data_IF_756278047261
#
_entry.id   IF_756278047261
#
_cell.length_a   1.000
_cell.length_b   1.000
_cell.length_c   1.000
_cell.angle_alpha   90.00
_cell.angle_beta   90.00
_cell.angle_gamma   90.00
#
_symmetry.space_group_name_H-M   'P 1'
#
loop_
_entity.id
_entity.type
_entity.pdbx_description
1 polymer ?
#
# COMPACT_ATOMS: atom_id res chain seq x y z
N UNK A 1 -48.40 53.44 12.32
CA UNK A 1 -46.74 53.66 11.92
C UNK A 1 -46.34 52.40 11.21
N UNK A 2 -45.92 52.00 10.32
CA UNK A 2 -45.10 51.49 9.38
C UNK A 2 -44.54 49.83 10.13
N UNK A 3 -44.82 48.72 10.04
CA UNK A 3 -44.44 47.26 10.05
C UNK A 3 -43.24 47.10 8.98
N UNK A 4 -42.39 46.64 9.58
CA UNK A 4 -41.26 46.31 9.00
C UNK A 4 -41.32 45.17 8.96
N UNK A 5 -40.99 45.16 7.24
CA UNK A 5 -40.58 44.27 5.73
C UNK A 5 -39.52 43.77 5.72
N UNK A 6 -39.66 41.92 5.83
CA UNK A 6 -39.04 41.19 5.75
C UNK A 6 -38.18 41.26 4.15
N UNK A 7 -37.08 41.23 4.64
CA UNK A 7 -36.31 41.12 3.11
C UNK A 7 -35.35 40.20 2.61
N UNK A 8 -36.09 39.59 1.85
CA UNK A 8 -35.47 38.30 1.16
C UNK A 8 -35.24 38.99 -0.23
N UNK A 9 -33.38 38.58 -0.52
CA UNK A 9 -33.26 38.55 -1.34
C UNK A 9 -32.43 38.09 -2.25
N UNK A 10 -32.87 36.48 -2.74
CA UNK A 10 -32.40 36.34 -3.94
C UNK A 10 -30.68 36.31 -4.62
N UNK A 11 -29.88 35.16 -4.24
CA UNK A 11 -28.58 35.05 -5.21
C UNK A 11 -29.31 33.95 -6.07
N UNK A 12 -29.44 34.47 -7.42
CA UNK A 12 -29.90 33.59 -8.77
C UNK A 12 -28.73 33.30 -9.53
N UNK A 13 -28.34 32.50 -10.01
CA UNK A 13 -27.41 32.04 -11.55
C UNK A 13 -26.46 31.99 -10.86
N UNK A 14 -25.50 30.39 -10.94
CA UNK A 14 -25.31 29.74 -11.97
C UNK A 14 -25.25 28.44 -11.90
N UNK A 15 -26.13 27.65 -12.11
CA UNK A 15 -25.87 25.82 -12.43
C UNK A 15 -25.23 25.56 -14.06
N UNK A 16 -23.81 25.31 -13.81
CA UNK A 16 -22.84 24.85 -14.96
C UNK A 16 -23.51 23.47 -14.63
N UNK A 17 -24.43 22.85 -15.19
CA UNK A 17 -25.12 21.59 -15.28
C UNK A 17 -23.85 21.41 -16.01
N UNK A 18 -23.20 20.22 -16.04
CA UNK A 18 -22.07 19.31 -16.92
C UNK A 18 -22.61 18.68 -17.26
N UNK A 19 -22.88 18.39 -18.18
CA UNK A 19 -23.82 17.87 -19.33
C UNK A 19 -22.86 16.36 -19.53
N UNK A 20 -23.62 15.61 -18.92
CA UNK A 20 -22.95 14.11 -19.46
C UNK A 20 -23.51 13.64 -20.70
N UNK A 21 -21.93 13.42 -20.91
CA UNK A 21 -22.12 12.72 -22.57
C UNK A 21 -22.41 11.44 -22.91
N UNK A 22 -23.51 10.49 -22.71
CA UNK A 22 -23.72 9.57 -22.88
C UNK A 22 -23.33 9.24 -24.12
N UNK A 23 -22.50 8.20 -23.84
CA UNK A 23 -21.97 7.40 -24.67
C UNK A 23 -22.94 6.60 -25.62
N UNK A 24 -23.02 7.00 -27.19
CA UNK A 24 -23.92 6.18 -27.51
C UNK A 24 -23.99 5.05 -27.95
N UNK A 25 -25.14 4.11 -27.98
CA UNK A 25 -25.13 3.23 -28.72
C UNK A 25 -24.51 3.08 -30.30
N UNK A 26 -23.14 2.17 -30.78
CA UNK A 26 -22.81 2.33 -31.91
C UNK A 26 -23.27 0.95 -32.21
N UNK A 27 -24.99 0.77 -32.44
CA UNK A 27 -25.13 -0.61 -32.81
C UNK A 27 -24.46 -0.45 -34.75
N UNK A 28 -23.82 -0.70 -34.71
CA UNK A 28 -23.30 -0.91 -36.37
C UNK A 28 -22.42 -2.53 -36.04
N UNK A 29 -23.40 -3.79 -37.07
CA UNK A 29 -22.91 -4.74 -37.03
C UNK A 29 -21.99 -5.20 -38.32
N UNK A 30 -20.50 -5.08 -38.35
CA UNK A 30 -19.42 -5.02 -38.86
C UNK A 30 -18.49 -6.38 -38.92
N UNK A 31 -18.69 -7.66 -39.18
CA UNK A 31 -18.02 -8.69 -39.04
C UNK A 31 -16.49 -8.57 -39.46
N UNK A 32 -15.76 -9.34 -38.89
CA UNK A 32 -14.44 -10.47 -38.96
C UNK A 32 -13.14 -9.11 -38.77
N UNK A 33 -12.76 -9.11 -38.05
CA UNK A 33 -11.25 -8.91 -37.52
C UNK A 33 -11.29 -9.51 -35.75
N UNK A 34 -10.43 -9.76 -35.50
CA UNK A 34 -10.00 -10.58 -33.78
C UNK A 34 -9.97 -9.08 -33.59
N UNK A 35 -10.83 -7.72 -33.04
CA UNK A 35 -11.03 -7.38 -31.68
C UNK A 35 -10.98 -7.97 -30.43
N UNK A 36 -10.00 -7.94 -29.75
CA UNK A 36 -9.66 -8.14 -28.69
C UNK A 36 -10.92 -7.40 -28.04
N UNK A 37 -12.17 -8.10 -27.99
CA UNK A 37 -13.27 -7.25 -27.20
C UNK A 37 -12.40 -7.04 -25.97
N UNK A 38 -12.09 -5.89 -24.94
CA UNK A 38 -11.96 -5.98 -24.23
C UNK A 38 -12.11 -6.89 -23.09
N UNK A 39 -11.48 -8.26 -22.83
CA UNK A 39 -12.00 -9.06 -21.86
C UNK A 39 -11.50 -8.04 -20.59
N UNK A 40 -12.95 -8.61 -19.86
CA UNK A 40 -13.28 -7.64 -18.48
C UNK A 40 -11.84 -8.06 -18.01
N UNK A 41 -11.28 -6.87 -17.58
CA UNK A 41 -9.75 -7.22 -16.74
C UNK A 41 -10.28 -7.46 -15.22
N UNK A 42 -10.38 -9.09 -14.97
CA UNK A 42 -10.56 -9.24 -13.51
C UNK A 42 -9.63 -9.43 -12.84
N UNK A 43 -9.86 -8.27 -11.69
CA UNK A 43 -8.36 -8.14 -10.66
C UNK A 43 -7.84 -9.39 -10.40
N UNK A 44 -6.76 -9.95 -10.57
CA UNK A 44 -6.11 -11.04 -9.99
C UNK A 44 -5.61 -10.97 -8.33
N UNK A 45 -4.91 -10.02 -8.33
CA UNK A 45 -4.18 -9.40 -7.45
C UNK A 45 -3.82 -7.99 -6.57
N UNK A 46 -3.68 -7.44 -5.09
CA UNK A 46 -3.75 -6.35 -4.94
C UNK A 46 -2.06 -6.50 -3.93
N UNK A 47 -0.98 -5.75 -4.79
CA UNK A 47 0.06 -5.67 -4.23
C UNK A 47 0.67 -4.16 -4.15
N UNK A 48 -0.15 -3.36 -3.20
CA UNK A 48 0.19 -2.22 -2.94
C UNK A 48 1.48 -1.61 -2.00
N UNK A 49 1.20 -2.13 -1.28
CA UNK A 49 2.46 -2.66 0.25
C UNK A 49 2.64 -4.30 -0.31
N UNK A 50 4.05 -4.46 -0.04
CA UNK A 50 4.85 -5.65 0.12
C UNK A 50 4.42 -6.62 1.45
N UNK A 51 4.07 -7.78 1.48
CA UNK A 51 4.58 -8.62 2.78
C UNK A 51 2.57 -8.67 2.84
N UNK A 52 1.67 -7.50 2.83
CA UNK A 52 0.61 -7.40 3.15
C UNK A 52 -0.45 -8.84 2.88
N UNK A 53 -0.38 -8.72 1.55
CA UNK A 53 -1.48 -9.73 1.13
C UNK A 53 -0.88 -11.33 0.87
N UNK A 54 0.60 -11.36 1.42
CA UNK A 54 1.08 -12.70 1.35
C UNK A 54 1.06 -12.84 2.91
N UNK A 55 1.39 -12.18 3.85
CA UNK A 55 1.91 -12.94 5.40
C UNK A 55 0.74 -12.31 5.92
N UNK A 56 0.00 -11.41 6.11
CA UNK A 56 -1.08 -10.89 6.75
C UNK A 56 -2.49 -10.97 6.85
N UNK A 57 -2.69 -11.85 5.44
CA UNK A 57 -4.49 -11.46 5.14
C UNK A 57 -4.34 -13.74 4.54
N UNK A 58 -5.49 -13.91 4.84
CA UNK A 58 -5.61 -15.62 5.09
C UNK A 58 -6.59 -15.70 4.04
N UNK A 59 -7.80 -14.77 4.17
CA UNK A 59 -9.06 -14.68 2.72
C UNK A 59 -8.30 -14.27 1.26
N UNK A 60 -7.25 -14.92 0.63
CA UNK A 60 -6.82 -14.16 -0.21
C UNK A 60 -7.61 -13.74 -1.25
N UNK A 61 -8.77 -14.55 -2.14
CA UNK A 61 -9.61 -14.37 -2.88
C UNK A 61 -10.63 -13.49 -2.84
N UNK A 62 -10.91 -13.26 -1.64
CA UNK A 62 -11.45 -11.61 -1.50
C UNK A 62 -11.18 -10.78 -1.14
N UNK A 63 -9.89 -10.77 -0.84
CA UNK A 63 -8.76 -9.48 -0.42
C UNK A 63 -8.60 -9.42 -1.62
N UNK A 64 -8.29 -10.23 -2.44
CA UNK A 64 -7.80 -9.60 -3.82
C UNK A 64 -9.02 -9.20 -4.68
N UNK A 65 -10.04 -9.43 -4.58
CA UNK A 65 -11.31 -9.09 -5.16
C UNK A 65 -11.88 -7.67 -4.83
N UNK A 66 -11.52 -7.08 -3.58
CA UNK A 66 -11.98 -6.08 -3.22
C UNK A 66 -11.27 -4.75 -3.53
N UNK A 67 -11.56 -3.45 -2.92
CA UNK A 67 -11.67 -2.32 -3.41
C UNK A 67 -10.70 -1.56 -2.32
N UNK A 68 -9.81 -0.40 -2.49
CA UNK A 68 -9.25 0.34 -1.76
C UNK A 68 -10.16 1.32 -1.00
N UNK A 69 -11.24 1.39 -1.21
CA UNK A 69 -12.60 1.86 -0.88
C UNK A 69 -12.96 0.90 0.30
N UNK A 70 -12.63 -0.48 0.38
CA UNK A 70 -12.77 -1.41 1.30
C UNK A 70 -11.96 -1.35 2.21
N UNK A 71 -10.47 -1.23 2.15
CA UNK A 71 -9.78 -1.01 3.19
C UNK A 71 -9.54 -0.03 4.07
N UNK A 72 -9.86 1.20 3.52
CA UNK A 72 -10.22 2.52 3.81
C UNK A 72 -11.41 2.51 5.09
N UNK A 73 -12.41 1.60 4.63
CA UNK A 73 -13.41 1.11 5.55
C UNK A 73 -13.22 0.42 6.81
N UNK A 74 -12.19 -0.44 6.74
CA UNK A 74 -11.68 -1.08 7.64
C UNK A 74 -11.73 -2.66 7.70
N UNK A 75 -12.21 -3.06 6.37
CA UNK A 75 -13.09 -4.29 5.59
C UNK A 75 -11.46 -5.64 6.92
N UNK A 76 -11.00 -5.25 6.30
CA UNK A 76 -9.21 -6.26 6.39
C UNK A 76 -8.92 -5.68 8.05
N UNK A 77 -9.42 -4.96 8.71
CA UNK A 77 -8.49 -4.63 10.05
C UNK A 77 -8.35 -5.94 11.16
N UNK A 78 -9.72 -6.20 11.01
CA UNK A 78 -10.28 -7.99 11.45
C UNK A 78 -9.15 -9.00 11.92
N UNK A 79 -8.77 -8.89 10.22
CA UNK A 79 -8.19 -9.89 9.96
C UNK A 79 -6.45 -10.28 10.59
N UNK A 80 -5.85 -9.01 9.52
CA UNK A 80 -4.75 -8.38 9.37
C UNK A 80 -4.06 -8.26 11.06
N UNK A 81 -4.92 -8.22 12.18
CA UNK A 81 -4.60 -7.39 13.45
C UNK A 81 -4.88 -9.48 14.19
N UNK A 82 -5.42 -10.37 13.81
CA UNK A 82 -5.76 -11.13 14.60
C UNK A 82 -4.02 -12.51 13.70
N UNK A 83 -3.58 -12.40 12.51
CA UNK A 83 -2.72 -12.89 12.40
C UNK A 83 -1.35 -11.99 12.27
N UNK A 84 -1.14 -10.49 12.46
CA UNK A 84 -0.20 -9.95 13.10
C UNK A 84 -0.27 -10.46 14.81
N UNK A 85 -1.54 -10.88 15.41
CA UNK A 85 -1.20 -11.16 16.66
C UNK A 85 -0.68 -12.88 16.76
N UNK A 86 -0.81 -13.03 16.03
CA UNK A 86 -0.14 -14.65 15.68
C UNK A 86 1.14 -14.49 15.26
N UNK A 87 1.57 -13.32 14.66
CA UNK A 87 3.31 -13.56 14.48
C UNK A 87 3.83 -13.19 16.12
N UNK A 88 2.72 -11.83 16.66
CA UNK A 88 3.78 -11.99 17.91
C UNK A 88 4.00 -12.72 18.79
N UNK A 89 2.68 -13.55 18.56
CA UNK A 89 2.27 -15.15 19.80
C UNK A 89 3.79 -15.80 19.81
N UNK A 90 4.42 -16.23 18.21
CA UNK A 90 5.28 -16.91 17.66
C UNK A 90 6.34 -16.40 18.16
N UNK A 91 6.86 -15.34 17.84
CA UNK A 91 7.94 -15.00 17.38
C UNK A 91 8.77 -13.49 18.64
N UNK A 92 7.98 -12.92 19.92
CA UNK A 92 8.37 -11.98 20.75
C UNK A 92 9.21 -12.67 21.57
N UNK A 93 9.43 -13.83 21.85
CA UNK A 93 10.08 -14.70 22.85
C UNK A 93 11.36 -14.80 21.97
N UNK A 94 11.66 -15.10 21.07
CA UNK A 94 12.94 -15.29 19.91
C UNK A 94 13.23 -13.85 20.02
N UNK A 95 12.35 -12.53 19.22
CA UNK A 95 13.40 -10.97 19.39
C UNK A 95 13.86 -10.50 20.65
N UNK A 96 12.90 -10.92 21.45
CA UNK A 96 13.18 -10.36 23.06
C UNK A 96 14.61 -11.18 23.33
N UNK A 97 14.62 -12.64 22.81
CA UNK A 97 15.58 -13.43 23.29
C UNK A 97 17.17 -12.91 22.34
N UNK A 98 16.88 -12.05 21.28
CA UNK A 98 17.49 -11.67 20.47
C UNK A 98 17.84 -9.92 21.02
N UNK A 99 17.61 -9.74 22.17
CA UNK A 99 17.64 -8.52 22.60
C UNK A 99 17.05 -7.16 21.51
N UNK A 100 16.04 -7.33 21.07
CA UNK A 100 14.90 -6.29 20.09
C UNK A 100 13.73 -6.83 20.96
N UNK A 101 13.19 -5.77 20.89
CA UNK A 101 12.24 -5.04 21.65
C UNK A 101 10.97 -4.96 20.37
N UNK A 102 9.63 -6.10 20.82
CA UNK A 102 8.37 -6.07 20.19
C UNK A 102 7.85 -5.16 20.53
N UNK A 103 6.95 -4.69 19.60
CA UNK A 103 6.04 -4.25 20.07
C UNK A 103 4.64 -4.57 19.98
N UNK A 104 3.55 -4.25 21.37
CA UNK A 104 2.87 -5.33 20.69
C UNK A 104 1.95 -5.25 19.92
N UNK A 105 0.70 -6.14 19.44
CA UNK A 105 0.15 -6.54 18.39
C UNK A 105 -0.87 -5.15 17.88
N UNK A 106 -1.33 -4.45 18.79
CA UNK A 106 -1.97 -2.99 19.08
C UNK A 106 -1.02 -1.93 17.83
N UNK A 107 0.14 -1.68 18.83
CA UNK A 107 0.60 -0.94 18.12
C UNK A 107 1.52 -1.30 16.99
N UNK A 108 1.70 -2.44 16.49
CA UNK A 108 2.29 -2.77 15.36
C UNK A 108 1.00 -2.44 14.19
N UNK A 109 0.19 -2.80 14.76
CA UNK A 109 -1.14 -2.39 13.48
C UNK A 109 -1.58 -0.70 13.38
N UNK A 110 -1.26 -0.19 14.51
CA UNK A 110 -1.33 1.14 14.24
C UNK A 110 0.00 1.86 14.00
N UNK A 111 0.53 1.38 13.99
CA UNK A 111 2.21 1.80 13.22
C UNK A 111 2.42 1.83 11.73
N UNK A 112 1.79 0.45 11.24
CA UNK A 112 2.01 -0.12 9.99
C UNK A 112 0.58 0.90 9.39
N UNK A 113 -0.99 0.77 10.28
CA UNK A 113 -1.74 1.66 9.43
C UNK A 113 -1.93 2.28 7.71
N UNK A 114 -0.66 3.78 8.41
CA UNK A 114 -0.76 4.56 7.85
C UNK A 114 -0.21 3.73 6.48
N UNK A 115 0.65 2.77 6.01
CA UNK A 115 0.72 2.37 4.98
C UNK A 115 0.30 1.28 4.31
N UNK A 116 -0.52 0.53 5.10
CA UNK A 116 -1.44 -0.29 4.11
C UNK A 116 -2.89 -0.34 4.08
N UNK A 117 -3.14 1.06 4.82
CA UNK A 117 -4.77 1.58 4.62
C UNK A 117 -4.85 2.89 3.21
N UNK A 118 -5.40 2.74 2.63
CA UNK A 118 -5.56 1.48 1.63
C UNK A 118 -4.34 1.25 1.22
N UNK A 119 -4.77 -0.49 0.66
CA UNK A 119 -3.12 -0.90 0.05
C UNK A 119 -3.20 -0.53 -1.84
N UNK A 120 -2.80 0.89 -1.73
CA UNK A 120 -2.03 0.95 -3.07
C UNK A 120 -0.22 1.55 -3.06
N UNK A 121 -0.16 1.67 -3.91
CA UNK A 121 0.97 2.79 -4.02
C UNK A 121 0.93 3.96 -3.81
N UNK A 122 1.80 4.12 -2.75
CA UNK A 122 1.75 6.13 -2.92
C UNK A 122 3.05 6.43 -3.15
N UNK A 123 2.92 7.49 -4.28
CA UNK A 123 4.00 8.27 -5.09
C UNK A 123 4.01 9.47 -5.15
N UNK A 124 4.97 10.23 -4.26
CA UNK A 124 5.16 11.51 -3.89
C UNK A 124 6.54 11.69 -4.57
N UNK A 125 6.22 12.61 -6.20
CA UNK A 125 7.26 12.67 -7.24
C UNK A 125 8.13 14.28 -6.42
N UNK A 126 7.76 14.61 -5.36
CA UNK A 126 8.30 15.97 -4.33
C UNK A 126 9.57 14.97 -3.50
N UNK A 127 9.68 13.73 -3.22
CA UNK A 127 10.29 13.02 -2.57
C UNK A 127 11.34 12.09 -3.40
N UNK A 128 12.82 12.01 -2.78
CA UNK A 128 13.36 10.99 -3.19
C UNK A 128 12.87 9.43 -3.83
N UNK A 129 13.29 8.87 -4.59
CA UNK A 129 12.17 7.32 -4.63
C UNK A 129 13.29 6.28 -4.15
N UNK A 130 12.64 5.08 -3.45
CA UNK A 130 12.77 4.50 -2.41
C UNK A 130 11.96 4.16 -1.74
N UNK A 131 11.68 3.09 -1.07
CA UNK A 131 10.41 2.37 -0.16
C UNK A 131 10.53 3.58 0.76
N UNK A 132 9.53 4.19 1.78
CA UNK A 132 7.68 3.53 0.79
C UNK A 132 7.29 4.36 -0.51
N UNK A 133 8.33 5.05 -1.33
CA UNK A 133 7.54 5.83 -1.92
C UNK A 133 8.54 5.17 -3.48
N UNK A 134 8.00 4.11 -3.51
CA UNK A 134 8.20 3.21 -4.76
C UNK A 134 9.12 2.28 -4.21
N UNK A 135 10.19 1.40 -5.00
CA UNK A 135 10.90 0.81 -4.74
C UNK A 135 12.44 0.82 -5.31
N UNK A 136 13.67 0.86 -5.07
CA UNK A 136 14.97 1.07 -5.38
C UNK A 136 15.34 -0.70 -5.39
N UNK A 137 16.39 -0.53 -6.32
CA UNK A 137 17.10 -2.26 -6.92
C UNK A 137 17.46 -2.77 -5.19
N UNK A 138 17.97 -1.78 -4.31
CA UNK A 138 18.83 -1.99 -3.55
C UNK A 138 17.93 -2.24 -2.25
N UNK A 139 16.56 -1.70 -2.39
CA UNK A 139 15.89 -1.69 -1.26
C UNK A 139 15.19 -3.15 -0.58
N UNK A 140 15.75 -3.81 0.89
CA UNK A 140 15.45 -4.51 1.73
C UNK A 140 13.73 -4.00 2.48
N UNK A 141 12.97 -4.20 0.88
CA UNK A 141 11.49 -3.94 1.75
C UNK A 141 10.77 -4.69 2.85
N UNK A 142 11.21 -6.34 2.31
CA UNK A 142 10.57 -7.37 3.30
C UNK A 142 11.67 -7.12 4.63
N UNK A 143 12.76 -6.64 5.15
CA UNK A 143 13.40 -6.50 6.40
C UNK A 143 12.74 -5.13 7.10
N UNK A 144 12.39 -4.29 6.14
CA UNK A 144 11.54 -2.77 6.73
C UNK A 144 10.38 -3.27 7.02
N UNK A 145 9.58 -3.86 6.18
CA UNK A 145 8.16 -4.66 6.61
C UNK A 145 8.12 -5.21 7.96
N UNK A 146 8.74 -5.97 8.27
CA UNK A 146 9.04 -6.87 9.31
C UNK A 146 9.22 -6.39 10.45
N UNK A 147 10.16 -5.42 10.12
CA UNK A 147 10.49 -4.16 11.59
C UNK A 147 9.34 -3.16 12.11
N UNK A 148 8.74 -2.80 11.05
CA UNK A 148 7.30 -2.36 11.11
C UNK A 148 6.18 -3.21 11.82
N UNK A 149 6.29 -4.63 11.67
CA UNK A 149 5.13 -5.07 12.53
C UNK A 149 5.08 -5.96 13.21
N UNK A 150 6.51 -6.14 13.32
CA UNK A 150 7.35 -7.10 14.69
C UNK A 150 7.89 -5.95 15.75
N UNK A 151 8.85 -5.10 15.61
CA UNK A 151 9.23 -4.07 16.20
C UNK A 151 8.85 -2.87 16.63
N UNK A 152 9.18 -2.43 18.08
CA UNK A 152 8.42 -1.24 18.71
C UNK A 152 9.60 0.03 17.72
N UNK A 153 8.65 0.79 17.09
CA UNK A 153 9.91 1.79 16.27
C UNK A 153 9.99 3.06 17.04
N UNK A 154 10.79 4.14 16.47
CA UNK A 154 10.67 5.54 16.81
C UNK A 154 10.36 5.61 15.55
N UNK A 155 9.00 6.49 15.14
CA UNK A 155 8.39 7.01 13.97
C UNK A 155 8.49 8.54 13.79
N UNK A 156 8.83 9.10 15.24
CA UNK A 156 9.10 10.80 15.49
C UNK A 156 8.24 10.70 16.37
N UNK A 157 6.96 10.01 16.19
CA UNK A 157 5.77 10.39 17.97
C UNK A 157 5.77 8.84 18.74
N UNK A 158 6.57 7.86 18.40
CA UNK A 158 6.91 6.79 19.19
C UNK A 158 8.28 6.94 20.11
N UNK A 159 8.18 6.02 21.41
CA UNK A 159 9.75 6.18 21.67
C UNK A 159 10.30 4.84 21.65
N UNK A 160 10.11 4.28 20.94
CA UNK A 160 10.79 2.75 20.43
C UNK A 160 12.22 2.96 20.27
N UNK A 161 12.65 1.97 20.80
CA UNK A 161 14.16 1.50 20.06
C UNK A 161 14.66 1.31 19.21
N UNK A 162 13.78 1.08 18.39
CA UNK A 162 14.47 0.16 16.67
C UNK A 162 13.91 1.47 15.92
N UNK A 163 14.79 1.21 14.50
CA UNK A 163 14.27 1.74 13.51
C UNK A 163 13.50 1.19 12.66
N UNK A 164 13.02 1.35 11.11
CA UNK A 164 12.42 0.48 10.34
C UNK A 164 13.51 0.14 9.61
N UNK A 165 14.65 0.49 9.97
CA UNK A 165 15.82 -0.30 9.12
C UNK A 165 16.54 -1.01 10.05
N UNK A 166 16.43 -1.68 11.56
CA UNK A 166 17.00 -2.42 12.21
C UNK A 166 17.15 -3.80 11.51
N UNK A 167 16.06 -4.85 11.55
CA UNK A 167 16.44 -5.95 10.69
C UNK A 167 17.35 -5.50 9.15
N UNK A 168 16.91 -4.86 8.79
CA UNK A 168 17.92 -4.55 7.46
C UNK A 168 18.95 -4.91 7.37
N UNK A 169 19.74 -4.31 8.84
CA UNK A 169 20.97 -4.16 9.45
C UNK A 169 21.64 -5.31 9.87
N UNK A 170 20.60 -6.48 9.82
CA UNK A 170 21.05 -8.11 10.34
C UNK A 170 21.67 -8.62 9.16
N UNK A 171 23.05 -9.29 9.38
CA UNK A 171 23.48 -9.72 8.24
C UNK A 171 22.67 -10.79 7.69
N UNK A 172 21.53 -11.07 7.60
CA UNK A 172 20.95 -12.69 6.83
C UNK A 172 20.61 -12.27 5.44
N UNK A 173 20.64 -11.38 4.89
CA UNK A 173 20.59 -11.00 3.41
C UNK A 173 21.87 -10.85 2.52
N UNK A 174 22.07 -11.43 1.12
CA UNK A 174 23.14 -11.36 0.83
C UNK A 174 23.99 -9.84 0.64
N UNK A 175 25.21 -9.66 0.90
CA UNK A 175 25.84 -8.16 0.99
C UNK A 175 25.94 -7.38 -0.33
N UNK A 176 25.41 -7.69 -1.10
CA UNK A 176 25.89 -7.59 -2.73
C UNK A 176 25.11 -8.33 -3.90
N UNK A 177 24.74 -7.90 -4.43
CA UNK A 177 24.93 -8.21 -6.11
C UNK A 177 26.41 -8.59 -6.66
N UNK A 178 26.59 -9.90 -7.26
CA UNK A 178 27.58 -10.15 -8.05
C UNK A 178 27.85 -9.55 -9.04
N UNK A 179 26.95 -8.26 -9.81
CA UNK A 179 27.22 -7.32 -10.49
C UNK A 179 26.62 -5.78 -9.97
N UNK A 180 27.19 -4.68 -9.71
CA UNK A 180 26.61 -3.65 -8.99
C UNK A 180 25.50 -2.81 -10.39
N UNK A 181 24.43 -2.47 -9.61
CA UNK A 181 23.45 -1.83 -10.76
C UNK A 181 24.24 -1.03 -11.63
N UNK A 182 23.60 -0.60 -12.95
CA UNK A 182 24.31 0.34 -13.64
C UNK A 182 23.46 1.83 -13.35
N UNK A 183 24.30 3.10 -13.42
CA UNK A 183 23.44 4.36 -13.33
C UNK A 183 22.39 4.74 -13.99
N UNK A 184 22.32 4.16 -15.51
CA UNK A 184 21.87 4.47 -16.44
C UNK A 184 20.79 3.15 -16.58
N UNK A 185 19.42 3.46 -17.12
CA UNK A 185 18.79 2.86 -17.68
C UNK A 185 19.31 1.54 -18.84
N UNK A 186 19.00 0.31 -18.35
CA UNK A 186 17.76 -0.44 -17.48
C UNK A 186 18.25 -0.48 -16.14
N UNK A 187 19.68 -0.04 -15.67
CA UNK A 187 19.66 -0.40 -14.29
C UNK A 187 20.24 -1.82 -13.47
N UNK A 188 19.74 -2.67 -14.61
CA UNK A 188 20.51 -3.68 -13.97
C UNK A 188 21.66 -4.02 -14.82
N UNK A 189 22.39 -4.90 -14.08
CA UNK A 189 23.69 -5.60 -15.08
C UNK A 189 23.74 -6.22 -16.15
N UNK A 190 24.59 -6.36 -16.92
CA UNK A 190 24.05 -7.64 -17.88
C UNK A 190 24.25 -8.85 -17.64
N UNK A 191 22.73 -9.91 -18.08
CA UNK A 191 23.56 -11.40 -18.02
C UNK A 191 24.58 -12.57 -17.62
N UNK A 192 24.78 -12.90 -16.75
CA UNK A 192 25.93 -13.98 -16.70
C UNK A 192 25.75 -14.87 -18.04
N UNK A 193 27.03 -14.94 -18.41
CA UNK A 193 27.66 -15.43 -19.48
C UNK A 193 26.97 -17.08 -18.86
N UNK A 194 26.62 -18.47 -19.53
CA UNK A 194 26.68 -19.56 -19.53
C UNK A 194 28.50 -20.34 -19.32
#
# INVERSE_FOLDING_TARGET
MKRLKKNTLLAALAGCMLVAAGCGDDNNNDNNGMQPTMETFTKVDRMGMPAIATAVITSKDMYNSDTPAGDVAGTWVAEITANVTGLHDALDDDLAGLGLTPATPAEAVAQAAPFVVPDVLMIDTGTPAGFPNGRGLADQVIDVTLALVLLDLDLGNSVGPHTATTLAGVPVNPTANDKAFSGTFPYLAAPHTP
#
